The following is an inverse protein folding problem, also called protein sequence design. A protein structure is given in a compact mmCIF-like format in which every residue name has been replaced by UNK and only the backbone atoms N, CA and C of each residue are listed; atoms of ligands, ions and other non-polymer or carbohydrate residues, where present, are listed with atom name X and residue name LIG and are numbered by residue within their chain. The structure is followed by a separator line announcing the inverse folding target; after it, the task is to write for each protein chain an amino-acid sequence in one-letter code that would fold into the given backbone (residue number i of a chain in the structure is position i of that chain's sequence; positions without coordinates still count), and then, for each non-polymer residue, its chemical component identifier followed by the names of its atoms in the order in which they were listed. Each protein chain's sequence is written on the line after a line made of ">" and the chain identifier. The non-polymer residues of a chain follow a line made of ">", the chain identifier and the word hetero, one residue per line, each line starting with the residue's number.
data_IF_420566641876
#
_entry.id   IF_420566641876
#
_cell.length_a   1.000
_cell.length_b   1.000
_cell.length_c   1.000
_cell.angle_alpha   90.00
_cell.angle_beta   90.00
_cell.angle_gamma   90.00
#
_symmetry.space_group_name_H-M   'P 1'
#
loop_
_entity.id
_entity.type
_entity.pdbx_description
1 polymer ?
#
# COMPACT_ATOMS: atom_id res chain seq x y z
N UNK A 1 30.10 -2.78 -20.17
CA UNK A 1 28.20 -2.75 -19.76
C UNK A 1 28.73 -4.01 -18.39
N UNK A 2 28.86 -3.34 -17.28
CA UNK A 2 28.11 -4.47 -16.53
C UNK A 2 26.84 -4.59 -16.30
N UNK A 3 26.37 -6.21 -16.37
CA UNK A 3 25.26 -6.83 -16.88
C UNK A 3 24.26 -6.10 -14.85
N UNK A 4 22.86 -6.14 -15.40
CA UNK A 4 22.42 -5.48 -14.05
C UNK A 4 21.96 -6.31 -13.06
N UNK A 5 22.52 -7.62 -13.28
CA UNK A 5 23.17 -8.48 -12.01
C UNK A 5 23.97 -8.30 -11.08
N UNK A 6 25.47 -7.99 -11.90
CA UNK A 6 26.54 -7.45 -11.01
C UNK A 6 25.86 -5.75 -10.33
N UNK A 7 25.36 -5.37 -10.88
CA UNK A 7 24.82 -4.24 -10.23
C UNK A 7 23.92 -4.27 -8.95
N UNK A 8 22.95 -5.60 -8.73
CA UNK A 8 22.08 -5.90 -7.79
C UNK A 8 20.43 -5.85 -8.13
N UNK A 9 20.28 -5.68 -9.35
CA UNK A 9 19.28 -4.98 -10.00
C UNK A 9 18.59 -5.91 -10.33
N UNK A 10 18.27 -7.28 -10.79
CA UNK A 10 18.09 -8.38 -10.67
C UNK A 10 18.21 -9.17 -10.02
N UNK A 11 17.64 -10.49 -9.49
CA UNK A 11 17.61 -11.75 -8.72
C UNK A 11 17.84 -12.72 -9.94
N UNK A 12 19.15 -12.92 -9.58
CA UNK A 12 19.42 -14.64 -10.99
C UNK A 12 18.36 -15.72 -10.72
N UNK A 13 17.74 -15.74 -11.89
CA UNK A 13 16.58 -17.22 -11.58
C UNK A 13 17.85 -18.41 -10.86
N UNK A 14 17.01 -19.26 -10.17
CA UNK A 14 17.74 -20.64 -10.14
C UNK A 14 18.24 -21.42 -11.38
N UNK A 15 17.94 -21.19 -12.47
CA UNK A 15 18.40 -22.15 -13.66
C UNK A 15 19.38 -21.46 -13.84
N UNK A 16 19.73 -20.12 -14.12
CA UNK A 16 20.92 -19.21 -14.12
C UNK A 16 21.59 -19.53 -13.12
N UNK A 17 21.70 -19.75 -11.80
CA UNK A 17 22.89 -19.91 -10.93
C UNK A 17 23.45 -21.03 -11.06
N UNK A 18 22.59 -21.97 -11.50
CA UNK A 18 23.24 -23.53 -11.35
C UNK A 18 24.61 -23.47 -13.04
N UNK A 19 24.05 -22.85 -14.04
CA UNK A 19 24.90 -22.26 -15.23
C UNK A 19 26.77 -21.42 -14.85
N UNK A 20 25.93 -20.49 -14.09
CA UNK A 20 26.96 -19.90 -13.05
C UNK A 20 27.98 -20.50 -12.54
N UNK A 21 27.27 -21.20 -11.24
CA UNK A 21 27.93 -21.89 -10.57
C UNK A 21 29.15 -22.77 -11.38
N UNK A 22 28.42 -23.72 -12.44
CA UNK A 22 29.18 -24.08 -13.04
C UNK A 22 30.49 -23.77 -13.87
N UNK A 23 30.19 -22.51 -14.59
CA UNK A 23 31.48 -21.72 -15.29
C UNK A 23 32.16 -21.22 -14.49
N UNK A 24 32.05 -20.97 -12.88
CA UNK A 24 32.91 -20.48 -11.96
C UNK A 24 33.30 -21.22 -10.96
N UNK A 25 32.98 -22.31 -11.21
CA UNK A 25 33.49 -23.76 -10.35
C UNK A 25 33.31 -23.29 -8.34
N UNK A 26 32.69 -22.48 -8.51
CA UNK A 26 31.73 -22.03 -7.09
C UNK A 26 30.33 -22.61 -6.97
N UNK A 27 30.04 -23.06 -5.79
CA UNK A 27 28.86 -23.34 -4.93
C UNK A 27 27.58 -22.02 -5.13
N UNK A 28 26.48 -22.37 -6.00
CA UNK A 28 25.34 -21.26 -6.03
C UNK A 28 25.39 -21.12 -4.41
N UNK A 29 25.50 -21.01 -3.55
CA UNK A 29 25.29 -20.68 -2.16
C UNK A 29 26.77 -19.22 -1.70
N UNK A 30 27.87 -19.91 -2.59
CA UNK A 30 28.69 -19.14 -2.19
C UNK A 30 28.61 -17.61 -3.23
N UNK A 31 28.65 -17.95 -4.29
CA UNK A 31 28.23 -17.01 -5.55
C UNK A 31 27.37 -16.00 -5.50
N UNK A 32 25.96 -16.62 -4.90
CA UNK A 32 25.11 -15.86 -5.15
C UNK A 32 24.68 -15.11 -3.77
N UNK A 33 25.61 -15.91 -2.58
CA UNK A 33 25.54 -14.94 -0.76
C UNK A 33 24.74 -13.55 -0.82
N UNK A 34 25.50 -13.04 -1.46
CA UNK A 34 24.77 -11.39 -1.59
C UNK A 34 23.30 -11.21 -2.01
N UNK A 35 23.08 -12.01 -2.52
CA UNK A 35 21.77 -12.21 -2.99
C UNK A 35 20.40 -12.34 -2.12
N UNK A 36 21.19 -13.88 -1.67
CA UNK A 36 20.41 -14.99 -0.56
C UNK A 36 20.21 -14.17 0.94
N UNK A 37 21.36 -13.11 1.05
CA UNK A 37 21.64 -12.74 1.95
C UNK A 37 20.09 -11.02 2.17
N UNK A 38 20.12 -10.66 1.37
CA UNK A 38 19.20 -9.81 1.08
C UNK A 38 17.62 -10.03 0.85
N UNK A 39 17.72 -11.20 0.47
CA UNK A 39 16.32 -12.18 0.57
C UNK A 39 16.22 -12.87 2.08
N UNK A 40 17.34 -13.38 3.03
CA UNK A 40 17.34 -13.65 4.55
C UNK A 40 17.07 -12.15 5.47
N UNK A 41 18.32 -10.58 4.97
CA UNK A 41 17.82 -10.05 5.92
C UNK A 41 16.59 -9.02 5.69
N UNK A 42 16.10 -9.69 6.65
CA UNK A 42 14.51 -9.23 6.98
C UNK A 42 13.87 -10.32 6.68
N UNK A 43 13.49 -11.44 6.28
CA UNK A 43 12.93 -12.32 6.04
C UNK A 43 12.02 -12.67 7.34
N UNK A 44 11.44 -11.72 7.45
CA UNK A 44 10.15 -12.03 8.57
C UNK A 44 8.92 -12.72 7.37
N UNK A 45 8.52 -14.29 7.68
CA UNK A 45 7.53 -14.73 7.08
C UNK A 45 6.71 -14.09 6.66
N UNK A 46 5.72 -13.96 5.47
CA UNK A 46 4.77 -12.99 5.75
C UNK A 46 3.41 -13.74 6.22
N UNK A 47 2.87 -13.45 7.30
CA UNK A 47 1.48 -14.19 7.77
C UNK A 47 0.43 -14.22 6.69
N UNK A 48 -0.41 -15.25 6.18
CA UNK A 48 -1.38 -15.62 5.64
C UNK A 48 -2.70 -15.22 6.66
N UNK A 49 -3.52 -14.40 6.37
CA UNK A 49 -4.57 -14.31 7.00
C UNK A 49 -5.95 -14.60 6.33
N UNK A 50 -6.72 -15.55 6.72
CA UNK A 50 -8.07 -15.82 6.33
C UNK A 50 -9.12 -15.85 7.08
N UNK A 51 -9.74 -15.17 5.94
CA UNK A 51 -11.28 -14.65 6.84
C UNK A 51 -11.27 -13.47 6.79
N UNK A 52 -12.30 -12.94 6.62
CA UNK A 52 -12.13 -11.23 6.52
C UNK A 52 -12.27 -10.80 8.48
N UNK A 53 -12.53 -11.62 9.07
CA UNK A 53 -12.31 -10.80 10.93
C UNK A 53 -10.67 -10.95 10.67
N UNK A 54 -9.89 -11.80 10.22
CA UNK A 54 -8.53 -11.74 10.60
C UNK A 54 -7.87 -10.80 9.87
N UNK A 55 -8.52 -10.71 8.31
CA UNK A 55 -7.98 -9.61 7.48
C UNK A 55 -8.16 -7.90 8.17
N UNK A 56 -9.45 -7.80 8.68
CA UNK A 56 -9.72 -6.52 9.03
C UNK A 56 -9.34 -6.24 10.64
N UNK A 57 -9.19 -7.10 11.22
CA UNK A 57 -7.90 -7.23 12.63
C UNK A 57 -6.88 -6.74 12.19
N UNK A 58 -6.24 -7.40 11.41
CA UNK A 58 -4.72 -6.92 11.13
C UNK A 58 -4.59 -5.59 10.04
N UNK A 59 -5.53 -5.14 9.51
CA UNK A 59 -5.68 -3.88 8.37
C UNK A 59 -5.79 -2.70 9.93
N UNK A 60 -6.59 -2.86 10.58
CA UNK A 60 -7.05 -1.86 11.78
C UNK A 60 -5.93 -1.86 13.08
N UNK A 61 -4.68 -2.98 13.35
CA UNK A 61 -3.91 -3.03 13.75
C UNK A 61 -2.85 -1.92 13.12
N UNK A 62 -2.73 -2.37 11.76
CA UNK A 62 -1.42 -1.32 10.74
C UNK A 62 -2.28 -0.09 10.83
N UNK A 63 -3.14 0.66 11.22
CA UNK A 63 -3.75 2.01 11.38
C UNK A 63 -3.32 2.57 12.55
N UNK A 64 -3.74 1.44 13.58
CA UNK A 64 -3.34 2.06 14.91
C UNK A 64 -2.04 2.14 15.07
N UNK A 65 -1.38 1.23 14.46
CA UNK A 65 0.51 1.26 14.39
C UNK A 65 0.87 2.43 14.10
N UNK A 66 0.22 3.02 13.15
CA UNK A 66 0.90 4.00 12.29
C UNK A 66 1.48 5.31 13.22
N UNK A 67 2.82 5.68 12.81
CA UNK A 67 3.44 6.97 13.63
C UNK A 67 3.46 7.80 12.67
N UNK A 68 4.26 8.09 11.99
CA UNK A 68 4.76 8.75 11.10
C UNK A 68 3.69 8.72 9.53
N UNK A 69 3.42 7.56 9.35
CA UNK A 69 3.12 7.33 7.64
C UNK A 69 2.33 6.12 7.84
N UNK A 70 0.92 7.10 7.38
CA UNK A 70 -0.21 5.86 6.45
C UNK A 70 -0.77 5.66 5.34
N UNK A 71 -0.35 4.41 4.50
CA UNK A 71 -0.41 5.08 3.27
C UNK A 71 -1.83 3.67 3.05
N UNK A 72 -3.32 4.20 2.07
CA UNK A 72 -3.92 3.12 1.53
C UNK A 72 -4.62 3.34 0.67
N UNK A 73 -4.67 2.25 -0.14
CA UNK A 73 -4.86 1.95 -1.36
C UNK A 73 -5.97 1.12 -1.82
N UNK A 74 -6.39 2.05 -2.69
CA UNK A 74 -7.51 1.37 -2.92
C UNK A 74 -8.88 1.96 -3.29
N UNK A 75 -9.86 1.39 -4.06
CA UNK A 75 -11.24 2.33 -4.52
C UNK A 75 -12.56 1.29 -3.68
N UNK A 76 -12.25 0.08 -2.92
CA UNK A 76 -13.31 -0.90 -2.75
C UNK A 76 -13.92 -1.16 -1.17
N UNK A 77 -13.29 0.21 -0.97
CA UNK A 77 -13.00 0.27 1.09
C UNK A 77 -14.69 0.05 1.61
N UNK A 78 -15.04 -0.76 2.01
CA UNK A 78 -16.83 -0.80 2.23
C UNK A 78 -16.91 -1.10 4.04
N UNK A 79 -15.78 -1.66 4.93
CA UNK A 79 -15.78 -1.57 6.20
C UNK A 79 -15.91 -0.22 6.57
N UNK A 80 -16.86 0.07 7.28
CA UNK A 80 -16.54 1.57 8.83
C UNK A 80 -16.36 1.17 9.01
N UNK A 81 -16.13 0.19 10.32
CA UNK A 81 -15.29 0.25 11.14
C UNK A 81 -13.43 0.57 11.07
N UNK A 82 -13.34 -0.30 10.08
CA UNK A 82 -12.49 0.12 9.50
C UNK A 82 -11.71 1.81 9.28
N UNK A 83 -12.94 1.96 8.60
CA UNK A 83 -12.63 3.54 8.20
C UNK A 83 -12.86 4.62 9.03
N UNK A 84 -13.81 4.28 10.43
CA UNK A 84 -13.62 5.17 11.33
C UNK A 84 -12.17 5.05 12.10
N UNK A 85 -11.61 3.76 12.40
CA UNK A 85 -10.68 3.76 12.73
C UNK A 85 -9.07 4.27 12.25
N UNK A 86 -8.86 4.84 10.56
CA UNK A 86 -8.25 5.75 9.95
C UNK A 86 -8.44 7.22 10.95
N UNK A 87 -10.14 7.52 10.65
CA UNK A 87 -10.22 8.76 10.58
C UNK A 87 -10.01 9.12 12.26
N UNK A 88 -10.39 8.38 13.02
CA UNK A 88 -9.30 8.41 14.94
C UNK A 88 -8.15 8.72 15.00
N UNK A 89 -7.26 8.11 14.30
CA UNK A 89 -5.77 8.26 13.98
C UNK A 89 -5.61 9.26 13.56
N UNK A 90 -6.01 9.84 12.51
CA UNK A 90 -5.85 11.04 12.07
C UNK A 90 -6.27 12.01 12.92
N UNK A 91 -7.70 12.04 13.97
CA UNK A 91 -7.42 13.26 14.76
C UNK A 91 -6.80 13.02 15.77
N UNK A 92 -6.27 12.13 15.91
CA UNK A 92 -5.39 11.84 17.17
C UNK A 92 -4.04 12.25 17.17
N UNK A 93 -3.21 12.11 16.11
CA UNK A 93 -1.68 12.21 15.49
C UNK A 93 -2.18 13.57 14.46
N UNK A 94 -2.07 14.60 14.51
CA UNK A 94 -2.16 15.35 13.94
C UNK A 94 -0.88 15.75 12.22
N UNK A 95 0.40 15.35 13.31
CA UNK A 95 1.62 15.12 12.18
C UNK A 95 1.62 13.91 11.11
N UNK A 96 0.53 13.02 11.41
CA UNK A 96 1.17 11.60 10.43
C UNK A 96 0.67 11.77 9.07
N UNK A 97 1.38 11.55 8.26
CA UNK A 97 0.87 11.90 7.20
C UNK A 97 0.42 10.78 6.49
N UNK A 98 -0.60 10.90 6.15
CA UNK A 98 -1.93 10.21 5.38
C UNK A 98 -1.41 10.03 3.51
N UNK A 99 -1.44 9.29 3.10
CA UNK A 99 -1.63 8.36 1.23
C UNK A 99 -3.20 8.26 1.04
N UNK A 100 -3.93 8.66 0.69
CA UNK A 100 -5.45 8.14 0.10
C UNK A 100 -5.14 7.96 -1.27
N UNK A 101 -4.81 6.71 -2.21
CA UNK A 101 -4.98 7.21 -3.18
C UNK A 101 -6.26 5.71 -3.94
N UNK A 102 -6.85 6.49 -4.73
CA UNK A 102 -7.82 5.48 -5.52
C UNK A 102 -7.21 5.15 -7.12
N UNK A 103 -7.90 3.93 -7.47
CA UNK A 103 -7.70 3.45 -8.41
C UNK A 103 -9.14 3.84 -9.60
N UNK A 104 -9.29 4.68 -10.22
CA UNK A 104 -10.80 5.56 -10.41
C UNK A 104 -11.60 5.77 -9.43
N UNK A 105 -13.01 6.31 -9.51
CA UNK A 105 -13.89 6.63 -8.50
C UNK A 105 -13.84 5.95 -6.96
N UNK A 106 -14.56 6.50 -6.16
CA UNK A 106 -14.66 5.67 -4.99
C UNK A 106 -15.75 4.85 -5.15
N UNK A 107 -15.55 3.16 -5.18
CA UNK A 107 -16.62 2.18 -5.80
C UNK A 107 -17.86 1.82 -4.78
N UNK A 108 -17.82 2.56 -3.29
CA UNK A 108 -18.92 2.36 -2.29
C UNK A 108 -19.15 3.75 -1.68
N UNK A 109 -20.76 4.30 -1.26
CA UNK A 109 -20.89 5.62 -0.95
C UNK A 109 -20.21 5.81 0.47
N UNK A 110 -19.97 4.51 1.57
CA UNK A 110 -19.47 4.82 2.49
C UNK A 110 -17.87 5.26 2.86
N UNK A 111 -17.39 4.64 1.14
CA UNK A 111 -15.82 5.55 0.82
C UNK A 111 -16.16 7.09 0.59
N UNK A 112 -16.84 7.15 -0.05
CA UNK A 112 -16.95 8.59 -0.68
C UNK A 112 -17.29 9.94 0.91
N UNK A 113 -17.94 8.69 1.79
CA UNK A 113 -18.43 9.79 2.66
C UNK A 113 -16.90 10.08 3.47
N UNK A 114 -16.06 8.85 4.11
CA UNK A 114 -15.02 9.07 4.52
C UNK A 114 -14.10 9.68 4.00
N UNK A 115 -13.84 10.21 2.49
CA UNK A 115 -13.43 10.43 1.95
C UNK A 115 -13.73 12.23 1.84
N UNK A 116 -14.81 12.67 2.45
CA UNK A 116 -15.44 13.71 2.62
C UNK A 116 -14.93 14.10 4.27
N UNK A 117 -15.03 13.43 4.62
CA UNK A 117 -14.60 13.64 6.35
C UNK A 117 -12.85 13.56 6.69
N UNK A 118 -12.15 13.06 5.65
CA UNK A 118 -10.86 13.20 6.03
C UNK A 118 -10.98 14.51 5.10
N UNK A 119 -11.05 15.18 4.56
CA UNK A 119 -10.99 16.40 3.87
C UNK A 119 -11.60 17.95 5.67
N UNK A 120 -12.49 16.99 6.00
CA UNK A 120 -12.96 17.72 7.13
C UNK A 120 -11.80 17.78 8.46
N UNK A 121 -11.24 16.53 8.62
CA UNK A 121 -10.46 16.60 9.31
C UNK A 121 -9.36 17.46 9.45
N UNK A 122 -8.86 17.11 8.10
CA UNK A 122 -8.02 17.81 8.12
C UNK A 122 -7.60 18.63 6.41
N UNK A 123 -7.18 19.73 6.75
CA UNK A 123 -7.40 20.55 5.27
C UNK A 123 -5.90 20.17 4.52
N UNK A 124 -6.19 20.33 3.20
CA UNK A 124 -5.36 19.36 2.49
C UNK A 124 -4.74 20.46 1.74
N UNK A 125 -4.62 21.60 2.10
CA UNK A 125 -3.52 23.03 2.08
C UNK A 125 -3.05 23.63 3.07
N UNK A 126 -3.35 22.62 4.35
CA UNK A 126 -2.44 22.86 6.07
C UNK A 126 -1.13 22.49 5.63
N UNK A 127 0.13 23.67 5.83
CA UNK A 127 1.50 23.58 6.28
C UNK A 127 1.98 24.07 7.50
N UNK A 128 0.91 23.69 8.40
CA UNK A 128 1.14 24.47 9.53
C UNK A 128 2.11 23.88 10.37
N UNK A 129 2.37 22.39 10.01
CA UNK A 129 3.12 21.62 10.60
C UNK A 129 4.46 21.34 9.57
N UNK A 130 4.76 22.08 8.38
CA UNK A 130 5.69 22.34 7.24
C UNK A 130 5.62 21.11 6.72
N UNK A 131 5.28 20.54 6.30
CA UNK A 131 4.41 19.32 5.98
C UNK A 131 3.11 19.31 4.86
N UNK A 132 2.72 18.88 4.25
CA UNK A 132 1.68 18.43 3.60
C UNK A 132 0.59 16.80 4.40
N UNK A 133 0.18 16.61 5.33
CA UNK A 133 -0.15 15.51 5.94
C UNK A 133 -1.28 14.58 5.66
N UNK A 134 -2.53 15.69 4.41
CA UNK A 134 -3.05 14.62 3.60
C UNK A 134 -2.83 14.51 2.71
N UNK A 135 -3.11 13.63 1.71
CA UNK A 135 -2.72 13.41 0.10
C UNK A 135 -3.47 12.70 -0.27
N UNK A 136 -4.68 12.63 -0.82
CA UNK A 136 -5.92 12.31 -1.51
C UNK A 136 -5.01 12.12 -3.56
N UNK A 137 -5.45 10.97 -3.92
CA UNK A 137 -5.34 10.60 -5.54
C UNK A 137 -5.86 10.15 -5.89
N UNK A 138 -6.15 9.95 -7.08
CA UNK A 138 -6.56 9.42 -8.42
C UNK A 138 -6.85 9.26 -9.14
N UNK A 139 -6.11 7.92 -9.60
CA UNK A 139 -5.44 7.34 -11.12
C UNK A 139 -6.48 7.45 -11.95
N UNK A 140 -6.42 8.26 -13.02
CA UNK A 140 -7.57 8.11 -14.02
C UNK A 140 -7.61 7.27 -14.99
N UNK A 141 -6.36 6.67 -15.54
CA UNK A 141 -6.25 5.88 -16.41
C UNK A 141 -6.42 4.52 -15.57
N UNK A 142 -7.22 3.82 -14.44
CA UNK A 142 -7.76 2.57 -13.82
C UNK A 142 -7.58 1.24 -14.60
N UNK A 143 -8.44 1.80 -16.26
CA UNK A 143 -8.48 0.84 -16.96
C UNK A 143 -7.39 -0.25 -17.49
N UNK A 144 -5.81 0.91 -17.64
CA UNK A 144 -4.58 0.40 -17.84
C UNK A 144 -3.82 -0.01 -16.64
N UNK A 145 -4.00 0.56 -15.24
CA UNK A 145 -3.69 -0.27 -14.27
C UNK A 145 -4.06 -0.83 -13.52
N UNK A 146 -3.88 -2.46 -13.49
CA UNK A 146 -4.68 -2.80 -12.13
C UNK A 146 -4.57 -2.32 -11.14
N UNK A 147 -5.99 -2.33 -10.16
CA UNK A 147 -6.21 -1.99 -9.19
C UNK A 147 -5.42 -2.74 -8.05
N UNK A 148 -4.60 -1.50 -7.47
CA UNK A 148 -3.57 -2.17 -6.15
C UNK A 148 -4.54 -2.17 -4.76
N UNK A 149 -4.30 -3.21 -4.06
CA UNK A 149 -4.99 -3.07 -2.30
C UNK A 149 -3.91 -3.05 -1.74
N UNK A 150 -3.88 -1.75 -0.41
CA UNK A 150 -2.82 -2.21 0.23
C UNK A 150 -3.45 -1.14 1.65
N UNK A 151 -3.27 -1.65 2.74
CA UNK A 151 -2.91 -0.61 4.32
C UNK A 151 -1.15 -0.67 4.57
N UNK A 152 -0.66 0.07 4.76
CA UNK A 152 1.16 -0.04 4.93
C UNK A 152 1.05 1.72 6.08
N UNK A 153 1.40 1.30 7.49
CA UNK A 153 2.25 2.20 8.11
C UNK A 153 4.18 1.90 8.13
N UNK A 154 4.68 2.63 8.86
CA UNK A 154 6.13 2.37 8.34
C UNK A 154 6.84 1.20 9.51
N UNK A 155 5.91 0.41 9.85
CA UNK A 155 5.91 -0.80 10.83
C UNK A 155 5.40 -2.03 9.88
N UNK A 156 4.54 -2.37 9.74
CA UNK A 156 3.67 -3.34 9.01
C UNK A 156 2.50 -3.00 7.73
N UNK A 157 2.54 -3.49 6.73
CA UNK A 157 1.22 -3.19 6.24
C UNK A 157 0.71 -4.59 5.94
N UNK A 158 -0.81 -4.27 5.05
CA UNK A 158 -1.52 -5.60 4.74
C UNK A 158 -1.86 -5.64 3.12
N UNK A 159 -1.74 -6.43 2.22
CA UNK A 159 -1.97 -6.53 1.16
C UNK A 159 -3.70 -7.93 1.10
N UNK A 160 -4.62 -6.65 0.94
CA UNK A 160 -6.03 -7.47 0.81
C UNK A 160 -6.18 -8.54 -0.45
N UNK A 161 -6.20 -9.79 -0.04
CA UNK A 161 -6.48 -10.37 -1.51
C UNK A 161 -8.26 -10.75 -2.18
N UNK A 162 -8.45 -10.46 -3.45
CA UNK A 162 -10.01 -10.22 -4.12
C UNK A 162 -10.33 -11.63 -3.34
N UNK A 163 -11.73 -11.71 -3.16
CA UNK A 163 -12.52 -13.21 -2.64
C UNK A 163 -12.51 -13.59 -4.48
N UNK A 164 -11.99 -15.10 -4.05
CA UNK A 164 -12.67 -15.61 -5.80
C UNK A 164 -13.94 -16.10 -5.84
N UNK A 165 -14.76 -15.47 -4.80
CA UNK A 165 -16.33 -15.47 -5.43
C UNK A 165 -16.95 -13.92 -5.62
N UNK A 166 -16.35 -13.16 -5.02
CA UNK A 166 -17.11 -11.54 -5.38
C UNK A 166 -15.68 -10.46 -5.71
N UNK A 167 -15.33 -9.95 -6.95
CA UNK A 167 -14.33 -8.87 -7.22
C UNK A 167 -15.03 -7.58 -6.24
N UNK A 168 -15.85 -7.58 -5.40
CA UNK A 168 -15.96 -6.45 -4.30
C UNK A 168 -15.72 -6.91 -3.07
N UNK A 169 -15.28 -8.06 -2.78
CA UNK A 169 -14.88 -8.38 -1.47
C UNK A 169 -13.61 -9.05 -1.00
N UNK A 170 -13.35 -8.93 -0.38
CA UNK A 170 -11.80 -9.08 0.26
C UNK A 170 -11.88 -10.74 1.37
N UNK A 171 -11.73 -11.79 1.21
CA UNK A 171 -11.82 -12.21 2.83
C UNK A 171 -10.21 -13.27 2.79
N UNK A 172 -9.57 -12.77 2.35
CA UNK A 172 -7.87 -13.07 2.93
C UNK A 172 -6.68 -11.65 2.35
N UNK A 173 -5.58 -12.01 3.06
CA UNK A 173 -4.59 -11.27 2.62
C UNK A 173 -3.38 -11.63 3.10
N UNK A 174 -2.00 -10.99 2.94
CA UNK A 174 -1.14 -11.24 3.73
C UNK A 174 -0.25 -10.22 4.11
N UNK A 175 -0.12 -10.07 5.87
CA UNK A 175 0.82 -9.45 6.56
C UNK A 175 2.37 -9.43 6.20
N UNK A 176 2.77 -8.02 6.12
CA UNK A 176 4.55 -7.45 5.63
C UNK A 176 4.70 -7.19 6.58
N UNK A 177 5.84 -7.37 7.48
CA UNK A 177 6.96 -6.41 8.18
C UNK A 177 7.24 -5.25 7.50
N UNK A 178 8.13 -4.45 8.47
CA UNK A 178 8.26 -3.18 8.01
C UNK A 178 9.52 -2.80 6.47
N UNK A 179 10.64 -4.15 6.29
CA UNK A 179 10.86 -3.65 5.54
C UNK A 179 9.81 -3.93 3.55
N UNK A 180 9.13 -4.27 3.82
CA UNK A 180 8.16 -4.53 2.66
C UNK A 180 6.99 -3.56 2.54
N UNK A 181 6.56 -2.70 4.05
CA UNK A 181 5.72 -1.90 4.31
C UNK A 181 6.54 -0.47 3.94
N UNK A 182 7.89 -0.28 3.55
CA UNK A 182 8.13 0.91 3.66
C UNK A 182 8.64 0.77 2.21
N UNK A 183 8.14 0.42 1.24
CA UNK A 183 8.31 -0.18 -0.17
C UNK A 183 6.83 0.24 -0.65
N UNK A 184 5.85 -0.23 0.24
CA UNK A 184 4.73 0.16 -0.32
C UNK A 184 4.06 1.77 -0.21
N UNK A 185 4.84 2.17 1.08
CA UNK A 185 4.62 3.71 1.43
C UNK A 185 5.07 4.09 0.30
N UNK A 186 6.58 3.75 -0.79
CA UNK A 186 7.19 4.72 -1.04
C UNK A 186 6.06 4.32 -2.63
N UNK A 187 5.31 2.99 -2.98
CA UNK A 187 4.90 2.98 -3.74
C UNK A 187 3.78 3.91 -4.44
N UNK A 188 3.08 3.99 -2.81
CA UNK A 188 1.76 4.99 -2.79
C UNK A 188 2.24 6.48 -2.85
N UNK A 189 3.15 6.91 -2.28
CA UNK A 189 3.85 8.51 -3.03
C UNK A 189 3.89 8.28 -4.61
N UNK A 190 4.86 7.74 -5.12
CA UNK A 190 4.96 7.36 -6.50
C UNK A 190 3.61 7.47 -7.07
N UNK A 191 2.87 6.36 -6.96
CA UNK A 191 1.46 6.38 -7.62
C UNK A 191 0.82 8.06 -7.26
N UNK A 192 0.58 8.46 -6.15
CA UNK A 192 0.23 9.92 -6.07
C UNK A 192 0.60 11.01 -6.58
N UNK A 193 2.03 10.96 -6.95
CA UNK A 193 3.08 11.85 -7.40
C UNK A 193 1.86 12.08 -8.90
N UNK A 194 1.69 10.86 -9.80
CA UNK A 194 1.38 11.08 -11.11
C UNK A 194 -0.39 10.66 -10.97
N UNK A 195 -1.16 10.58 -10.14
CA UNK A 195 -2.69 10.93 -10.15
C UNK A 195 -3.24 12.72 -9.90
N UNK A 196 -4.62 12.35 -10.23
CA UNK A 196 -5.26 13.93 -9.75
C UNK A 196 -5.55 13.70 -8.42
N UNK A 197 -4.64 15.15 -8.23
CA UNK A 197 -4.91 15.66 -6.44
C UNK A 197 -6.64 15.76 -6.09
N UNK A 198 -6.60 15.46 -5.32
CA UNK A 198 -7.91 15.88 -4.34
C UNK A 198 -7.17 17.06 -3.22
N UNK A 199 -8.39 18.22 -3.53
CA UNK A 199 -7.50 19.13 -2.15
C UNK A 199 -8.61 19.86 -2.08
N UNK A 200 -9.69 19.35 -2.12
CA UNK A 200 -11.31 20.21 -1.83
C UNK A 200 -12.64 19.22 -1.56
N UNK A 201 -13.34 19.38 -0.81
CA UNK A 201 -14.54 18.91 -0.68
C UNK A 201 -15.41 18.60 -2.04
N UNK A 202 -15.46 20.04 -3.09
CA UNK A 202 -16.13 20.17 -4.23
C UNK A 202 -15.14 18.79 -5.35
N UNK A 203 -13.79 18.97 -4.96
CA UNK A 203 -13.38 17.65 -6.25
C UNK A 203 -13.51 16.53 -5.83
N UNK A 204 -13.95 16.19 -4.30
CA UNK A 204 -14.29 15.15 -3.94
C UNK A 204 -16.10 14.71 -5.06
N UNK A 205 -17.01 15.96 -4.02
CA UNK A 205 -18.51 15.63 -4.91
C UNK A 205 -18.48 15.41 -6.22
N UNK A 206 -17.38 16.41 -7.33
CA UNK A 206 -17.67 15.93 -8.68
C UNK A 206 -16.88 14.39 -9.19
N UNK A 207 -16.59 13.42 -8.49
CA UNK A 207 -16.26 12.53 -8.87
C UNK A 207 -17.49 11.65 -8.97
N UNK A 208 -17.08 10.84 -10.25
CA UNK A 208 -18.55 10.05 -11.09
C UNK A 208 -19.19 9.81 -9.56
N UNK A 209 -20.56 9.76 -9.70
CA UNK A 209 -21.40 8.41 -8.73
C UNK A 209 -20.80 7.53 -9.05
N UNK A 210 -21.21 6.93 -7.28
CA UNK A 210 -20.79 5.46 -7.14
C UNK A 210 -21.89 4.22 -7.88
N UNK A 211 -21.31 3.69 -8.79
CA UNK A 211 -22.29 2.32 -9.31
C UNK A 211 -23.33 2.07 -8.39
N UNK A 212 -24.82 2.09 -8.79
CA UNK A 212 -25.62 1.43 -8.14
C UNK A 212 -25.64 -0.30 -8.51
#
# INVERSE_FOLDING_TARGET
>A
MLSGWELGKHITSIRYRKVLAGYYAQPPEVLFAHQDQRLTAGSETPLLLVGHHDLRAAMTEVVHGAGQYLAVVGSRSRDAAYLDAIEAVLVQRPELVHYRVLFGPPRHQVLKDHLLRLVKIRDPHDRSLGVKTLHIGVVEDAPRAPERFFCASESTAVVPIPSLTSSEAFDSGVLFEAAVAERLIDHARQVYAGARRIESDQALRDLPAVPS
#
